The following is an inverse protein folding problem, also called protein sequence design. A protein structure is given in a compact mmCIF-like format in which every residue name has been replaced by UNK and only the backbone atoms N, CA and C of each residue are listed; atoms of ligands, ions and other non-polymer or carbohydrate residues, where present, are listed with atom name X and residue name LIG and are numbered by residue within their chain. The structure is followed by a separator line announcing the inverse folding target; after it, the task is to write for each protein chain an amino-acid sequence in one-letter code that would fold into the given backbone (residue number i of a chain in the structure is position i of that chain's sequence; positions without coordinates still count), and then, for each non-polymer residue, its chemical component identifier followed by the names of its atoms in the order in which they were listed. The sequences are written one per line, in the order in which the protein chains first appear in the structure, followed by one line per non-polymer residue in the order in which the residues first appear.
data_IF_252493025547
#
_entry.id   IF_252493025547
#
_cell.length_a   1.000
_cell.length_b   1.000
_cell.length_c   1.000
_cell.angle_alpha   90.00
_cell.angle_beta   90.00
_cell.angle_gamma   90.00
#
_symmetry.space_group_name_H-M   'P 1'
#
loop_
_entity.id
_entity.type
_entity.pdbx_description
1 polymer ?
#
# COMPACT_ATOMS: atom_id res chain seq x y z
N UNK A 1 7.45 -12.31 6.95
CA UNK A 1 7.95 -11.31 6.52
C UNK A 1 7.29 -9.82 7.35
N UNK A 2 8.22 -8.71 7.20
CA UNK A 2 7.44 -7.65 7.68
C UNK A 2 7.27 -6.17 6.82
N UNK A 3 5.96 -5.77 6.23
CA UNK A 3 5.86 -4.93 5.25
C UNK A 3 4.66 -3.50 6.17
N UNK A 4 5.13 -2.64 5.73
CA UNK A 4 4.71 -1.59 6.40
C UNK A 4 3.36 -0.89 5.26
N UNK A 5 1.97 -0.98 5.81
CA UNK A 5 0.77 -0.28 5.21
C UNK A 5 -0.10 0.56 6.43
N UNK A 6 -0.78 1.22 5.38
CA UNK A 6 -1.61 1.89 6.36
C UNK A 6 -3.27 1.70 5.71
N UNK A 7 -4.27 2.03 6.89
CA UNK A 7 -5.71 1.86 6.24
C UNK A 7 -5.78 3.27 6.42
N UNK A 8 -6.70 4.20 5.31
CA UNK A 8 -7.11 5.42 5.83
C UNK A 8 -8.67 5.30 5.02
N UNK A 9 -9.14 6.39 5.85
CA UNK A 9 -10.52 6.23 5.35
C UNK A 9 -10.46 8.19 4.70
N UNK A 10 -11.14 7.95 3.72
CA UNK A 10 -10.91 9.49 3.74
C UNK A 10 -12.37 9.64 2.21
N UNK A 11 -13.29 10.80 2.50
CA UNK A 11 -14.47 10.91 2.42
C UNK A 11 -15.65 10.04 2.06
N UNK A 12 -15.56 9.34 2.89
CA UNK A 12 -16.25 7.96 3.23
C UNK A 12 -16.04 6.51 2.39
N UNK A 13 -14.94 7.00 1.58
CA UNK A 13 -14.04 5.79 1.17
C UNK A 13 -12.92 4.98 1.89
N UNK A 14 -13.20 3.80 2.47
CA UNK A 14 -11.88 2.95 3.03
C UNK A 14 -11.12 2.51 1.98
N UNK A 15 -9.18 2.98 2.02
CA UNK A 15 -8.62 2.48 1.24
C UNK A 15 -7.40 1.76 2.06
N UNK A 16 -6.66 0.67 1.53
CA UNK A 16 -5.50 0.19 2.19
C UNK A 16 -4.77 1.06 1.19
N UNK A 17 -3.23 1.13 1.69
CA UNK A 17 -2.04 1.56 1.17
C UNK A 17 -1.19 0.57 2.16
N UNK A 18 -0.43 -0.17 1.08
CA UNK A 18 1.17 -0.62 1.51
C UNK A 18 2.30 -0.46 1.10
N UNK A 19 3.13 -0.07 1.83
CA UNK A 19 4.51 0.35 1.74
C UNK A 19 4.88 -1.51 1.10
N UNK A 20 5.61 -1.77 -0.02
CA UNK A 20 6.73 -2.46 -0.38
C UNK A 20 7.89 -1.94 -0.71
N UNK A 21 9.07 -2.90 -0.23
CA UNK A 21 9.87 -2.54 -0.81
C UNK A 21 10.00 -3.12 -2.48
N UNK A 22 10.90 -2.08 -3.02
CA UNK A 22 11.03 -2.55 -4.20
C UNK A 22 11.47 -3.62 -4.80
N UNK A 23 12.24 -4.29 -4.01
CA UNK A 23 12.87 -6.05 -3.80
C UNK A 23 11.47 -7.06 -3.82
N UNK A 24 10.34 -6.41 -2.77
CA UNK A 24 9.31 -6.94 -2.99
C UNK A 24 7.99 -6.90 -4.49
N UNK A 25 8.72 -5.73 -4.70
CA UNK A 25 7.68 -5.34 -6.03
C UNK A 25 8.35 -5.94 -7.32
N UNK A 26 9.51 -6.39 -7.19
CA UNK A 26 10.37 -7.14 -8.65
C UNK A 26 9.67 -8.33 -8.73
N UNK A 27 9.09 -9.29 -7.57
CA UNK A 27 8.89 -10.80 -7.05
C UNK A 27 7.61 -10.91 -7.30
N UNK A 28 6.83 -10.84 -8.34
CA UNK A 28 5.31 -10.47 -8.65
C UNK A 28 4.80 -11.77 -8.04
N UNK A 29 4.93 -13.21 -7.83
CA UNK A 29 4.46 -14.18 -6.87
C UNK A 29 4.29 -13.96 -5.01
N UNK A 30 5.71 -12.69 -4.88
CA UNK A 30 4.97 -12.32 -2.95
C UNK A 30 3.65 -11.25 -3.26
N UNK A 31 4.01 -10.85 -4.61
CA UNK A 31 3.01 -9.48 -4.48
C UNK A 31 0.99 -10.40 -4.48
N UNK A 32 1.48 -11.30 -5.13
CA UNK A 32 -0.22 -11.78 -5.33
C UNK A 32 -0.20 -12.70 -4.26
N UNK A 33 0.59 -13.71 -3.46
CA UNK A 33 0.09 -13.79 -2.10
C UNK A 33 -0.25 -12.67 -1.65
N UNK A 34 0.67 -11.87 -0.93
CA UNK A 34 0.36 -10.56 -0.18
C UNK A 34 -0.83 -10.05 -0.88
N UNK A 35 -1.24 -9.71 -2.28
CA UNK A 35 -2.98 -9.56 -2.09
C UNK A 35 -3.71 -10.06 -1.50
N UNK A 36 -3.71 -11.78 -1.68
CA UNK A 36 -4.47 -12.77 -1.55
C UNK A 36 -4.89 -12.55 -0.04
N UNK A 37 -3.75 -12.36 0.66
CA UNK A 37 -3.70 -12.52 2.02
C UNK A 37 -4.29 -10.67 3.09
N UNK A 38 -4.05 -10.27 2.35
CA UNK A 38 -4.95 -8.60 2.56
C UNK A 38 -6.04 -8.67 2.11
N UNK A 39 -6.80 -9.29 0.68
CA UNK A 39 -7.78 -9.12 0.10
C UNK A 39 -8.60 -9.94 1.40
N UNK A 40 -8.40 -11.14 2.43
CA UNK A 40 -9.06 -11.35 3.33
C UNK A 40 -9.68 -10.44 4.46
N UNK A 41 -8.52 -9.76 4.68
CA UNK A 41 -8.68 -8.65 5.40
C UNK A 41 -9.27 -7.43 5.02
N UNK A 42 -9.35 -7.38 4.06
CA UNK A 42 -9.70 -5.70 3.04
C UNK A 42 -11.11 -6.44 2.13
N UNK A 43 -12.02 -7.04 2.41
CA UNK A 43 -12.95 -7.23 1.72
C UNK A 43 -14.22 -5.98 1.12
N UNK A 44 -14.08 -6.13 -0.49
CA UNK A 44 -14.44 -4.70 -1.05
C UNK A 44 -13.82 -3.58 -1.46
N UNK A 45 -12.58 -3.49 -0.56
CA UNK A 45 -12.21 -1.98 -0.57
C UNK A 45 -10.81 -1.82 -1.45
N UNK A 46 -10.63 -0.33 -2.00
CA UNK A 46 -9.35 -0.78 -2.96
C UNK A 46 -7.82 -0.65 -2.20
N UNK A 47 -7.25 -1.18 -2.58
CA UNK A 47 -6.10 -1.84 -2.15
C UNK A 47 -5.04 -0.81 -3.36
N UNK A 48 -3.96 0.07 -2.54
CA UNK A 48 -2.99 0.62 -3.10
C UNK A 48 -1.42 0.37 -2.81
N UNK A 49 -0.76 0.16 -4.14
CA UNK A 49 0.58 -0.01 -3.46
C UNK A 49 1.23 0.75 -3.56
N UNK A 50 2.48 1.30 -2.80
CA UNK A 50 3.14 1.93 -2.74
C UNK A 50 5.06 1.36 -2.49
N UNK A 51 5.33 1.72 -3.45
CA UNK A 51 6.90 1.34 -3.49
C UNK A 51 8.01 2.45 -3.64
N UNK A 52 8.99 2.57 -2.73
CA UNK A 52 9.82 3.75 -2.57
C UNK A 52 10.89 2.75 -3.40
N UNK A 53 11.38 4.17 -4.50
CA UNK A 53 12.57 3.51 -5.55
C UNK A 53 13.74 4.06 -3.69
N UNK A 54 15.41 3.92 -4.68
CA UNK A 54 16.72 3.97 -4.03
C UNK A 54 16.60 5.15 -3.95
N UNK A 55 16.23 6.56 -4.78
CA UNK A 55 16.04 7.68 -4.17
C UNK A 55 15.41 8.43 -3.11
N UNK A 56 14.46 7.40 -2.69
CA UNK A 56 13.59 8.06 -1.47
C UNK A 56 12.03 8.36 -2.08
N UNK A 57 11.93 8.23 -3.31
CA UNK A 57 10.74 8.60 -4.31
C UNK A 57 9.82 7.39 -4.00
N UNK A 58 8.74 7.98 -3.47
CA UNK A 58 7.23 6.91 -3.15
C UNK A 58 6.29 7.12 -5.00
N UNK A 59 6.07 5.74 -5.51
CA UNK A 59 5.75 5.05 -6.60
C UNK A 59 4.52 4.92 -5.83
N UNK A 60 3.26 5.05 -6.00
CA UNK A 60 1.85 4.52 -5.84
C UNK A 60 1.26 3.58 -7.08
N UNK A 61 0.50 2.57 -7.01
CA UNK A 61 -0.11 2.12 -7.98
C UNK A 61 -1.44 1.37 -7.37
N UNK A 62 -2.73 1.86 -7.82
CA UNK A 62 -4.13 1.67 -7.45
C UNK A 62 -5.01 2.23 -8.25
N UNK A 63 -5.91 2.20 -7.45
CA UNK A 63 -7.01 3.50 -7.99
C UNK A 63 -6.55 4.92 -7.81
N UNK A 64 -6.83 5.35 -9.75
CA UNK A 64 -6.20 6.45 -10.09
C UNK A 64 -6.76 8.10 -9.05
N UNK A 65 -7.87 8.17 -8.51
CA UNK A 65 -8.32 9.11 -7.79
C UNK A 65 -7.94 8.93 -6.67
N UNK A 66 -7.15 7.74 -5.46
CA UNK A 66 -6.51 7.50 -4.54
C UNK A 66 -5.36 8.01 -4.76
N UNK A 67 -4.59 7.42 -5.87
CA UNK A 67 -3.25 7.90 -6.37
C UNK A 67 -2.84 9.52 -6.39
N UNK A 68 -4.21 9.95 -6.51
CA UNK A 68 -3.85 11.68 -6.96
C UNK A 68 -4.04 12.43 -5.40
N UNK A 69 -5.21 11.60 -4.75
CA UNK A 69 -4.93 12.20 -3.57
C UNK A 69 -3.65 11.85 -2.42
N UNK A 70 -2.84 10.41 -2.46
CA UNK A 70 -1.70 10.46 -1.47
C UNK A 70 -0.93 11.12 -2.27
N UNK A 71 -0.69 11.74 -3.46
CA UNK A 71 0.41 12.67 -4.15
C UNK A 71 0.55 14.09 -3.36
N UNK A 72 -1.18 14.37 -2.89
CA UNK A 72 -1.42 15.74 -2.09
C UNK A 72 -1.07 15.54 -0.85
N UNK A 73 -0.99 14.59 -0.10
CA UNK A 73 -0.64 14.01 1.36
C UNK A 73 0.98 14.08 1.40
N UNK A 74 1.64 14.24 2.66
CA UNK A 74 2.79 14.04 2.68
C UNK A 74 3.44 12.39 3.02
N UNK A 75 4.07 11.67 3.14
CA UNK A 75 4.03 10.49 3.38
C UNK A 75 3.99 10.15 4.86
N UNK A 76 4.96 11.14 5.96
CA UNK A 76 4.75 11.47 7.00
C UNK A 76 3.84 11.41 8.03
N UNK A 77 2.28 11.62 6.98
CA UNK A 77 0.94 12.26 7.14
C UNK A 77 -0.02 11.23 7.65
N UNK A 78 0.81 9.69 6.62
CA UNK A 78 0.48 8.75 6.46
C UNK A 78 0.81 7.80 7.70
N UNK A 79 -0.24 6.86 8.71
CA UNK A 79 -0.18 6.50 9.60
C UNK A 79 0.32 4.83 9.60
N UNK A 80 1.76 4.71 9.10
CA UNK A 80 1.94 3.97 9.10
C UNK A 80 2.51 2.59 10.04
N UNK A 81 1.67 0.92 9.72
CA UNK A 81 1.84 0.12 10.65
C UNK A 81 2.45 -0.95 10.07
N UNK A 82 3.51 -1.47 10.67
CA UNK A 82 4.06 -2.40 10.27
C UNK A 82 3.17 -3.85 10.56
N UNK A 83 3.40 -4.55 9.49
CA UNK A 83 2.47 -5.79 9.15
C UNK A 83 3.44 -7.21 9.18
N UNK A 84 3.01 -8.08 9.81
CA UNK A 84 3.99 -9.28 9.95
C UNK A 84 2.96 -10.37 8.86
N UNK A 85 3.63 -10.46 8.02
CA UNK A 85 2.90 -11.58 7.10
C UNK A 85 3.92 -13.10 7.70
N UNK A 86 2.90 -14.27 7.72
CA UNK A 86 4.32 -14.91 8.23
C UNK A 86 3.86 -16.06 7.33
#
# INVERSE_FOLDING_TARGET
MTIHGAVIIEQGVTFAIIAVKQTVTMYTARMVQTRHELAQFFPNMPIILMSQDNSGTPHYYGRKDIVEFLKSIRLDQIPWKEYHIY
#
